data_IF_169248725113
#
_entry.id   IF_169248725113
#
_cell.length_a   1.000
_cell.length_b   1.000
_cell.length_c   1.000
_cell.angle_alpha   90.00
_cell.angle_beta   90.00
_cell.angle_gamma   90.00
#
_symmetry.space_group_name_H-M   'P 1'
#
loop_
_entity.id
_entity.type
_entity.pdbx_description
1 polymer ?
#
# COMPACT_ATOMS: atom_id res chain seq x y z
N UNK A 1 -38.24 8.87 -2.95
CA UNK A 1 -39.03 8.23 -2.24
C UNK A 1 -38.46 8.20 -0.99
N UNK A 2 -38.51 8.02 0.33
CA UNK A 2 -38.12 8.52 1.11
C UNK A 2 -37.78 7.63 2.43
N UNK A 3 -36.50 7.26 2.58
CA UNK A 3 -35.71 6.26 3.64
C UNK A 3 -36.71 6.54 5.02
N UNK A 4 -37.37 5.34 5.15
CA UNK A 4 -37.78 5.08 6.53
C UNK A 4 -37.25 4.56 7.16
N UNK A 5 -36.43 5.39 8.38
CA UNK A 5 -35.35 4.41 9.12
C UNK A 5 -35.74 3.01 9.47
N UNK A 6 -35.00 2.17 9.32
CA UNK A 6 -35.39 0.67 9.67
C UNK A 6 -35.74 0.67 10.99
N UNK A 7 -36.50 0.64 11.45
CA UNK A 7 -36.66 0.62 13.05
C UNK A 7 -35.70 -0.49 14.04
N UNK A 8 -36.01 -0.31 15.80
CA UNK A 8 -34.62 -0.85 16.19
C UNK A 8 -34.73 -2.50 16.38
N UNK A 9 -35.82 -3.22 15.71
CA UNK A 9 -36.26 -4.23 16.23
C UNK A 9 -35.63 -4.99 14.52
N UNK A 10 -35.51 -4.28 13.61
CA UNK A 10 -35.01 -4.31 12.25
C UNK A 10 -33.50 -4.48 12.60
N UNK A 11 -33.13 -3.70 13.03
CA UNK A 11 -31.36 -3.60 13.49
C UNK A 11 -30.98 -5.00 14.42
N UNK A 12 -31.64 -4.89 15.23
CA UNK A 12 -31.51 -6.24 15.97
C UNK A 12 -31.29 -7.19 15.86
N UNK A 13 -32.25 -7.92 14.58
CA UNK A 13 -32.17 -8.85 13.94
C UNK A 13 -31.09 -9.03 12.75
N UNK A 14 -30.50 -7.92 12.10
CA UNK A 14 -29.16 -7.86 11.33
C UNK A 14 -28.11 -8.28 12.58
N UNK A 15 -27.82 -7.68 13.38
CA UNK A 15 -26.50 -7.72 14.84
C UNK A 15 -26.89 -8.82 14.94
N UNK A 16 -27.90 -9.67 15.08
CA UNK A 16 -28.11 -11.18 15.09
C UNK A 16 -27.71 -11.99 14.33
N UNK A 17 -28.22 -11.98 12.98
CA UNK A 17 -27.84 -12.83 11.70
C UNK A 17 -26.21 -12.58 11.75
N UNK A 18 -25.82 -11.60 11.65
CA UNK A 18 -24.38 -11.08 11.62
C UNK A 18 -23.56 -12.03 12.57
N UNK A 19 -23.64 -11.75 14.14
CA UNK A 19 -23.11 -12.48 14.96
C UNK A 19 -23.30 -14.20 14.62
N UNK A 20 -24.30 -14.23 14.00
CA UNK A 20 -24.16 -15.85 14.29
C UNK A 20 -23.40 -16.08 12.81
N UNK A 21 -23.40 -15.51 11.82
CA UNK A 21 -22.18 -15.42 10.28
C UNK A 21 -21.08 -15.82 11.43
N UNK A 22 -20.71 -14.56 12.10
CA UNK A 22 -19.17 -15.06 12.39
C UNK A 22 -18.97 -16.24 13.49
N UNK A 23 -19.88 -16.97 14.36
CA UNK A 23 -19.89 -18.22 15.16
C UNK A 23 -19.65 -19.08 13.70
N UNK A 24 -20.38 -18.76 12.53
CA UNK A 24 -20.55 -20.13 11.78
C UNK A 24 -19.30 -20.15 11.29
N UNK A 25 -18.26 -19.24 10.98
CA UNK A 25 -17.08 -18.63 9.86
C UNK A 25 -16.03 -19.51 11.44
N UNK A 26 -16.08 -19.13 12.42
CA UNK A 26 -15.01 -19.55 13.34
C UNK A 26 -15.12 -21.39 13.34
N UNK A 27 -16.72 -21.79 13.37
CA UNK A 27 -16.60 -22.71 13.56
C UNK A 27 -16.32 -23.88 12.08
N UNK A 28 -15.87 -23.19 11.37
CA UNK A 28 -15.58 -23.71 9.84
C UNK A 28 -16.89 -24.09 9.43
N UNK A 29 -17.98 -24.16 9.71
CA UNK A 29 -19.25 -24.54 9.20
C UNK A 29 -20.01 -23.19 8.08
N UNK A 30 -19.05 -23.75 7.06
CA UNK A 30 -19.35 -22.16 5.72
C UNK A 30 -20.82 -22.93 5.02
N UNK A 31 -21.28 -23.76 5.19
CA UNK A 31 -22.64 -24.31 4.53
C UNK A 31 -23.72 -23.55 5.61
N UNK A 32 -23.60 -23.30 7.12
CA UNK A 32 -24.37 -22.93 7.63
C UNK A 32 -24.25 -21.55 7.31
N UNK A 33 -23.10 -21.11 7.17
CA UNK A 33 -22.55 -19.36 7.19
C UNK A 33 -23.50 -18.83 5.86
N UNK A 34 -23.21 -19.58 4.89
CA UNK A 34 -23.76 -19.03 3.50
C UNK A 34 -25.49 -19.15 3.22
N UNK A 35 -25.89 -20.62 4.35
CA UNK A 35 -27.54 -20.58 4.76
C UNK A 35 -28.00 -19.20 5.34
N UNK A 36 -26.90 -18.05 6.59
CA UNK A 36 -27.50 -16.97 7.20
C UNK A 36 -26.95 -16.07 6.15
N UNK A 37 -26.41 -15.53 5.49
CA UNK A 37 -25.70 -14.85 4.64
C UNK A 37 -27.19 -14.95 3.58
N UNK A 38 -27.64 -15.84 3.09
CA UNK A 38 -29.32 -15.52 2.59
C UNK A 38 -30.13 -15.01 3.38
N UNK A 39 -30.51 -15.14 4.55
CA UNK A 39 -31.18 -14.72 5.54
C UNK A 39 -30.99 -13.33 5.19
N UNK A 40 -30.09 -12.89 5.55
CA UNK A 40 -29.09 -11.53 5.63
C UNK A 40 -29.44 -10.73 4.67
N UNK A 41 -29.46 -11.24 2.96
CA UNK A 41 -29.54 -10.64 1.88
C UNK A 41 -31.25 -10.55 1.97
N UNK A 42 -32.29 -11.38 2.50
CA UNK A 42 -33.27 -10.93 2.21
C UNK A 42 -33.69 -10.35 3.23
N UNK A 43 -33.35 -10.10 3.83
CA UNK A 43 -34.02 -8.99 5.47
C UNK A 43 -33.24 -7.41 5.25
N UNK A 44 -32.08 -7.68 4.79
CA UNK A 44 -31.83 -6.16 4.00
C UNK A 44 -32.24 -5.65 2.94
N UNK A 45 -32.18 -6.57 1.93
CA UNK A 45 -31.90 -6.45 0.16
C UNK A 45 -30.36 -5.92 -0.04
N UNK A 46 -29.55 -6.23 0.74
CA UNK A 46 -28.18 -6.10 0.25
C UNK A 46 -27.78 -7.26 -0.15
N UNK A 47 -26.84 -7.11 -1.43
CA UNK A 47 -25.77 -8.08 -1.95
C UNK A 47 -24.61 -8.54 -1.37
N UNK A 48 -24.94 -10.29 -0.70
CA UNK A 48 -23.87 -10.66 0.20
C UNK A 48 -23.23 -11.78 -0.98
N UNK A 49 -23.60 -11.37 -2.05
CA UNK A 49 -22.50 -12.62 -3.54
C UNK A 49 -21.49 -12.42 -2.61
N UNK A 50 -20.27 -11.67 -2.83
CA UNK A 50 -19.36 -11.28 -2.14
C UNK A 50 -18.82 -11.90 -1.25
N UNK A 51 -19.83 -12.08 0.01
CA UNK A 51 -19.49 -13.03 1.06
C UNK A 51 -20.01 -14.49 1.21
N UNK A 52 -20.96 -14.95 0.09
CA UNK A 52 -21.22 -16.34 -0.38
C UNK A 52 -19.67 -16.75 -1.06
N UNK A 53 -19.09 -15.95 -2.15
CA UNK A 53 -18.53 -16.48 -2.56
C UNK A 53 -16.99 -16.66 -2.20
N UNK A 54 -16.83 -15.60 -0.98
CA UNK A 54 -15.87 -16.22 0.26
C UNK A 54 -16.07 -17.13 1.11
N UNK A 55 -17.38 -17.80 1.61
CA UNK A 55 -17.16 -19.15 2.11
C UNK A 55 -16.89 -19.94 1.30
N UNK A 56 -17.58 -19.78 -0.28
CA UNK A 56 -17.00 -21.18 -1.09
C UNK A 56 -15.48 -21.11 -1.17
N UNK A 57 -14.96 -20.02 -1.46
CA UNK A 57 -13.01 -20.44 -0.93
C UNK A 57 -12.74 -20.71 -0.23
N UNK A 58 -13.24 -20.27 1.08
CA UNK A 58 -12.54 -21.43 2.47
C UNK A 58 -12.80 -22.75 2.24
N UNK A 59 -14.30 -22.97 1.94
CA UNK A 59 -14.65 -24.48 1.64
C UNK A 59 -14.30 -25.13 0.97
N UNK A 60 -13.27 -24.36 -0.09
CA UNK A 60 -12.49 -25.32 -1.18
C UNK A 60 -12.88 -25.32 -2.43
N UNK A 61 -14.34 -25.02 -2.54
CA UNK A 61 -15.18 -24.69 -3.68
C UNK A 61 -15.35 -23.78 -4.49
N UNK A 62 -14.19 -24.10 -5.01
CA UNK A 62 -13.25 -22.89 -6.08
C UNK A 62 -14.25 -23.12 -7.73
N UNK A 63 -15.14 -23.93 -7.65
CA UNK A 63 -15.81 -23.43 -8.92
C UNK A 63 -17.01 -22.65 -8.50
N UNK A 64 -17.99 -23.01 -7.62
CA UNK A 64 -18.89 -22.36 -7.31
C UNK A 64 -18.34 -20.77 -6.55
N UNK A 65 -17.13 -20.62 -5.93
CA UNK A 65 -16.72 -18.99 -5.74
C UNK A 65 -16.10 -18.25 -7.12
N UNK A 66 -15.30 -19.31 -8.16
CA UNK A 66 -15.47 -18.52 -9.37
C UNK A 66 -16.69 -18.07 -9.87
N UNK A 67 -17.80 -18.14 -9.98
CA UNK A 67 -18.90 -18.27 -10.89
C UNK A 67 -19.29 -17.40 -9.93
N UNK A 68 -19.53 -16.74 -8.98
CA UNK A 68 -19.63 -15.62 -8.09
C UNK A 68 -19.38 -14.29 -8.24
N UNK A 69 -17.55 -14.71 -7.92
CA UNK A 69 -16.76 -13.85 -8.63
C UNK A 69 -16.80 -12.98 -9.85
N UNK A 70 -16.69 -14.14 -11.33
CA UNK A 70 -17.35 -13.55 -12.49
C UNK A 70 -18.31 -12.81 -12.67
N UNK A 71 -19.31 -13.41 -11.80
CA UNK A 71 -20.58 -12.54 -11.81
C UNK A 71 -20.97 -11.08 -11.41
N UNK A 72 -20.14 -10.96 -10.02
CA UNK A 72 -19.48 -9.93 -10.08
C UNK A 72 -19.45 -8.76 -10.40
N UNK A 73 -17.36 -9.35 -10.95
CA UNK A 73 -17.03 -8.68 -12.17
C UNK A 73 -17.41 -8.40 -13.21
N UNK A 74 -18.61 -9.00 -13.55
CA UNK A 74 -19.10 -8.49 -15.12
C UNK A 74 -20.59 -7.87 -14.61
N UNK A 75 -20.79 -7.72 -13.57
CA UNK A 75 -21.68 -6.26 -13.14
C UNK A 75 -20.45 -5.12 -12.57
N UNK A 76 -19.39 -5.07 -12.10
CA UNK A 76 -18.76 -4.11 -11.60
C UNK A 76 -17.77 -4.44 -12.23
N UNK A 77 -17.34 -3.93 -13.70
CA UNK A 77 -16.42 -4.03 -14.43
C UNK A 77 -15.40 -3.29 -14.18
N UNK A 78 -15.46 -1.70 -13.53
CA UNK A 78 -14.46 -0.99 -13.52
C UNK A 78 -13.92 -1.31 -11.93
N UNK A 79 -15.09 -1.80 -10.84
CA UNK A 79 -14.46 -1.59 -9.65
C UNK A 79 -13.50 -2.21 -9.32
N UNK A 80 -12.02 -2.02 -8.52
CA UNK A 80 -11.28 -2.70 -8.35
C UNK A 80 -10.98 -3.47 -6.60
N UNK A 81 -12.61 -3.13 -5.94
CA UNK A 81 -12.80 -3.71 -5.07
C UNK A 81 -13.15 -5.64 -5.17
N UNK A 82 -14.16 -5.75 -6.55
CA UNK A 82 -14.46 -7.20 -6.33
C UNK A 82 -13.08 -8.19 -6.65
N UNK A 83 -11.80 -7.28 -7.80
CA UNK A 83 -10.85 -8.49 -7.52
C UNK A 83 -10.40 -8.73 -6.64
N UNK A 84 -9.88 -7.31 -5.58
CA UNK A 84 -9.71 -6.90 -4.43
C UNK A 84 -10.18 -8.09 -3.43
N UNK A 85 -11.25 -8.32 -3.22
CA UNK A 85 -12.03 -9.28 -2.45
C UNK A 85 -11.65 -10.68 -2.95
N UNK A 86 -11.71 -10.68 -3.92
CA UNK A 86 -11.49 -12.18 -4.16
C UNK A 86 -9.94 -12.99 -4.27
N UNK A 87 -8.93 -11.73 -4.47
CA UNK A 87 -8.13 -11.79 -3.76
C UNK A 87 -7.88 -12.64 -2.35
N UNK A 88 -7.97 -11.62 -1.48
CA UNK A 88 -8.47 -11.50 -0.23
C UNK A 88 -9.05 -12.99 0.09
N UNK A 89 -9.81 -13.13 -0.04
CA UNK A 89 -10.41 -13.97 0.56
C UNK A 89 -9.32 -15.85 -0.31
N UNK A 90 -8.30 -15.98 -1.13
CA UNK A 90 -7.42 -16.80 -1.71
C UNK A 90 -6.16 -16.54 -0.24
N UNK A 91 -5.65 -15.58 0.05
CA UNK A 91 -4.82 -15.08 0.62
C UNK A 91 -5.27 -15.78 1.91
N UNK A 92 -6.29 -15.60 2.83
CA UNK A 92 -6.93 -16.03 3.85
C UNK A 92 -6.86 -17.22 3.73
N UNK A 93 -7.62 -17.98 2.70
CA UNK A 93 -7.25 -19.61 2.39
C UNK A 93 -6.47 -20.00 2.67
N UNK A 94 -4.80 -19.58 2.77
CA UNK A 94 -3.73 -20.12 2.52
C UNK A 94 -3.22 -20.03 1.37
N UNK A 95 -3.37 -19.55 0.32
CA UNK A 95 -3.45 -19.54 -1.07
C UNK A 95 -2.63 -18.50 -2.00
N UNK A 96 -1.96 -18.22 -2.11
CA UNK A 96 -0.94 -16.50 -1.89
C UNK A 96 -0.59 -16.99 -3.70
N UNK A 97 -0.73 -17.78 -3.84
CA UNK A 97 -0.55 -18.07 -5.32
C UNK A 97 -1.73 -17.51 -6.26
N UNK A 98 -2.61 -18.38 -5.76
CA UNK A 98 -3.77 -17.98 -6.19
C UNK A 98 -4.57 -16.44 -6.16
N UNK A 99 -4.43 -15.69 -5.21
CA UNK A 99 -4.34 -14.42 -4.46
C UNK A 99 -3.73 -13.29 -5.15
N UNK A 100 -2.64 -13.48 -6.01
CA UNK A 100 -1.52 -12.72 -6.56
C UNK A 100 -1.99 -12.48 -7.68
N UNK A 101 -2.77 -13.32 -9.28
CA UNK A 101 -3.73 -12.63 -10.11
C UNK A 101 -4.84 -11.46 -9.46
N UNK A 102 -5.72 -12.24 -8.39
CA UNK A 102 -6.83 -11.30 -7.97
C UNK A 102 -6.33 -9.64 -8.00
N UNK A 103 -5.19 -9.59 -7.07
CA UNK A 103 -4.45 -8.46 -6.53
C UNK A 103 -4.13 -7.93 -7.63
N UNK A 104 -3.21 -8.21 -9.33
CA UNK A 104 -2.97 -7.54 -10.44
C UNK A 104 -4.43 -6.79 -11.15
N UNK A 105 -5.22 -7.33 -11.33
CA UNK A 105 -6.68 -7.20 -11.64
C UNK A 105 -6.79 -6.14 -10.86
N UNK A 106 -7.41 -5.62 -9.72
CA UNK A 106 -7.65 -4.99 -8.96
C UNK A 106 -6.32 -3.70 -8.97
N UNK A 107 -5.24 -3.72 -9.24
CA UNK A 107 -4.00 -2.94 -9.30
C UNK A 107 -4.58 -2.03 -10.93
N UNK A 108 -4.67 -3.01 -11.68
CA UNK A 108 -4.83 -2.64 -13.18
C UNK A 108 -6.30 -1.72 -13.38
N UNK A 109 -7.07 -1.90 -12.21
CA UNK A 109 -8.93 -0.73 -12.53
C UNK A 109 -8.51 0.02 -11.47
N UNK A 110 -7.60 -0.01 -10.45
CA UNK A 110 -7.47 1.21 -9.27
C UNK A 110 -6.42 2.45 -10.21
N UNK A 111 -5.33 1.78 -10.98
CA UNK A 111 -4.64 2.43 -11.60
C UNK A 111 -5.31 3.43 -13.20
N UNK A 112 -6.24 2.34 -13.19
CA UNK A 112 -6.73 3.10 -14.60
C UNK A 112 -8.02 4.22 -14.13
N UNK A 113 -8.77 3.63 -13.01
CA UNK A 113 -10.20 4.54 -12.59
C UNK A 113 -9.32 5.51 -11.37
N UNK A 114 -8.37 5.62 -11.12
CA UNK A 114 -7.85 6.91 -10.40
C UNK A 114 -8.49 6.51 -9.07
N UNK A 115 -8.46 5.48 -7.98
CA UNK A 115 -8.43 5.23 -6.87
C UNK A 115 -7.64 6.00 -6.22
N UNK A 116 -8.11 6.30 -4.86
CA UNK A 116 -7.84 7.26 -3.98
C UNK A 116 -5.86 6.42 -3.39
N UNK A 117 -5.21 7.37 -3.12
CA UNK A 117 -3.55 6.66 -2.21
C UNK A 117 -3.99 5.92 -1.40
N UNK A 118 -5.18 5.36 -1.01
CA UNK A 118 -5.12 4.62 0.51
C UNK A 118 -5.64 3.28 -0.04
N UNK A 119 -6.58 3.65 -0.78
CA UNK A 119 -7.12 1.95 -1.48
C UNK A 119 -6.14 1.61 -2.37
N UNK A 120 -5.74 2.07 -3.13
CA UNK A 120 -4.00 1.95 -4.04
C UNK A 120 -3.03 0.80 -3.33
N UNK A 121 -2.49 1.74 -1.77
CA UNK A 121 -2.12 1.35 -0.51
C UNK A 121 -2.39 0.08 -0.12
N UNK A 122 -3.80 -0.48 0.15
CA UNK A 122 -4.16 -0.88 0.72
C UNK A 122 -3.99 -2.65 -0.39
N UNK A 123 -3.94 -2.55 -2.17
CA UNK A 123 -3.87 -3.24 -2.78
C UNK A 123 -2.83 -3.71 -2.92
N UNK A 124 -1.94 -3.05 -3.13
CA UNK A 124 -0.36 -2.78 -3.19
C UNK A 124 0.43 -3.88 -1.61
N UNK A 125 -0.13 -3.10 -0.50
CA UNK A 125 0.14 -4.27 0.49
C UNK A 125 0.17 -5.78 0.80
N UNK A 126 -1.22 -6.02 0.25
CA UNK A 126 -2.11 -7.64 -0.17
C UNK A 126 -1.25 -7.97 -1.20
N UNK A 127 -0.97 -7.71 -2.09
CA UNK A 127 -0.28 -8.26 -3.55
C UNK A 127 0.78 -8.20 -3.11
N UNK A 128 1.42 -7.76 -2.48
CA UNK A 128 2.78 -7.95 -1.87
C UNK A 128 3.38 -8.99 -0.88
N UNK A 129 2.21 -9.07 0.14
CA UNK A 129 2.48 -10.17 0.92
C UNK A 129 2.14 -11.64 0.62
N UNK A 130 1.17 -11.84 -0.64
CA UNK A 130 0.80 -12.43 -1.65
C UNK A 130 1.94 -13.28 -2.50
N UNK A 131 2.96 -12.34 -3.40
CA UNK A 131 4.42 -12.68 -3.94
C UNK A 131 4.88 -13.16 -3.18
N UNK A 132 5.22 -12.42 -2.12
CA UNK A 132 6.26 -12.47 -1.37
C UNK A 132 6.02 -14.55 -0.46
N UNK A 133 4.87 -15.10 -0.15
CA UNK A 133 4.45 -16.26 0.30
C UNK A 133 4.33 -16.84 -0.37
N UNK A 134 4.09 -16.85 -1.61
CA UNK A 134 4.10 -17.74 -2.92
C UNK A 134 5.31 -17.97 -3.90
N UNK A 135 6.78 -16.79 -3.56
CA UNK A 135 7.87 -16.31 -3.60
C UNK A 135 7.83 -16.66 -5.38
N UNK A 136 6.75 -15.72 -5.70
CA UNK A 136 6.72 -14.54 -6.66
C UNK A 136 7.53 -13.32 -6.95
N UNK A 137 8.01 -13.55 -8.10
CA UNK A 137 8.49 -11.95 -8.33
C UNK A 137 7.49 -10.89 -8.65
N UNK A 138 8.02 -10.16 -8.49
CA UNK A 138 7.04 -8.42 -8.69
C UNK A 138 7.10 -7.98 -10.14
N UNK A 139 6.00 -7.88 -10.35
CA UNK A 139 5.83 -7.67 -12.00
C UNK A 139 5.42 -6.23 -12.11
N UNK A 140 5.58 -5.75 -13.50
CA UNK A 140 5.55 -4.56 -14.04
C UNK A 140 4.28 -3.18 -13.40
N UNK A 141 3.35 -3.95 -13.36
CA UNK A 141 2.07 -3.85 -12.55
C UNK A 141 2.25 -3.10 -11.01
N UNK A 142 3.18 -3.58 -10.58
CA UNK A 142 3.61 -3.36 -8.89
C UNK A 142 4.84 -2.38 -8.65
N UNK A 143 5.69 -2.02 -10.10
CA UNK A 143 6.46 -0.92 -10.25
C UNK A 143 5.68 0.38 -10.59
N UNK A 144 4.50 0.39 -11.65
CA UNK A 144 3.51 1.16 -11.42
C UNK A 144 3.02 1.63 -10.74
N UNK A 145 2.11 0.78 -9.87
CA UNK A 145 1.39 1.28 -8.00
C UNK A 145 2.57 1.67 -7.60
N UNK A 146 3.51 1.07 -7.26
CA UNK A 146 4.48 2.10 -6.15
C UNK A 146 4.51 3.89 -6.79
N UNK A 147 4.84 3.86 -8.00
CA UNK A 147 5.19 4.71 -8.57
C UNK A 147 3.72 5.95 -8.34
N UNK A 148 2.46 5.49 -8.97
CA UNK A 148 1.53 6.20 -8.88
C UNK A 148 1.48 6.66 -7.09
N UNK A 149 1.50 5.61 -5.95
CA UNK A 149 1.79 6.02 -4.36
C UNK A 149 2.22 7.29 -4.01
N UNK A 150 3.97 6.93 -4.81
CA UNK A 150 5.03 8.34 -4.50
C UNK A 150 4.40 9.49 -5.37
N UNK A 151 3.97 9.87 -6.64
CA UNK A 151 3.69 10.84 -7.22
C UNK A 151 2.02 11.59 -6.38
N UNK A 152 0.98 10.47 -5.87
CA UNK A 152 0.05 10.73 -5.01
C UNK A 152 0.78 11.58 -3.12
N UNK A 153 1.69 10.51 -2.73
CA UNK A 153 2.24 11.85 -1.17
C UNK A 153 2.81 12.19 -1.60
N UNK A 154 3.34 13.06 -2.91
CA UNK A 154 4.39 13.79 -3.52
C UNK A 154 3.53 15.24 -3.75
N UNK A 155 2.43 14.67 -3.96
CA UNK A 155 1.24 16.27 -4.54
C UNK A 155 0.59 16.46 -3.73
N UNK A 156 0.96 18.05 -3.65
CA UNK A 156 -0.51 19.02 -3.17
C UNK A 156 -0.30 19.45 -2.15
N UNK A 157 0.97 19.81 -1.58
CA UNK A 157 1.20 20.28 -0.16
C UNK A 157 2.35 21.80 0.09
N UNK A 158 2.28 22.74 0.43
CA UNK A 158 3.21 23.49 0.98
C UNK A 158 5.07 23.13 1.16
N UNK A 159 5.22 21.61 1.32
CA UNK A 159 5.97 20.54 1.54
C UNK A 159 5.37 19.38 1.64
N UNK A 160 5.77 18.10 1.27
CA UNK A 160 5.76 16.62 0.81
C UNK A 160 6.90 16.56 1.92
N UNK A 161 6.30 15.63 2.86
CA UNK A 161 7.30 15.06 3.57
C UNK A 161 8.38 14.41 2.97
N UNK A 162 9.27 14.78 1.87
CA UNK A 162 10.13 14.37 1.43
C UNK A 162 11.66 14.48 1.79
N UNK A 163 12.20 13.38 1.87
CA UNK A 163 13.04 12.75 2.77
C UNK A 163 14.08 12.97 2.17
N UNK A 164 15.40 13.46 2.06
CA UNK A 164 16.13 13.93 0.90
C UNK A 164 17.01 12.28 1.03
N UNK A 165 17.50 11.48 0.35
CA UNK A 165 18.22 10.70 0.45
C UNK A 165 19.37 10.43 -0.49
N UNK A 166 20.62 10.30 -0.36
CA UNK A 166 21.72 9.95 -1.09
C UNK A 166 21.96 8.15 -1.32
N UNK A 167 21.86 7.93 -2.48
CA UNK A 167 22.07 6.24 -2.71
C UNK A 167 23.81 6.49 -2.61
N UNK A 168 24.06 5.19 -2.36
CA UNK A 168 25.38 4.53 -1.68
C UNK A 168 26.32 5.56 -2.16
N UNK A 169 26.61 5.58 -3.97
CA UNK A 169 27.57 6.22 -4.24
C UNK A 169 27.94 7.69 -4.75
N UNK A 170 26.28 8.18 -4.49
CA UNK A 170 26.28 9.58 -3.89
C UNK A 170 26.32 9.97 -2.62
N UNK A 171 25.86 9.02 -1.90
CA UNK A 171 26.44 9.46 -0.48
C UNK A 171 28.29 10.31 -0.05
N UNK A 172 28.70 9.23 -0.87
CA UNK A 172 30.45 9.31 -0.76
C UNK A 172 30.57 10.87 -1.25
N UNK A 173 29.94 11.21 -2.47
CA UNK A 173 30.31 12.14 -2.73
C UNK A 173 30.19 13.38 -2.18
N UNK A 174 28.79 13.13 -1.48
CA UNK A 174 28.09 14.42 -0.94
C UNK A 174 29.32 14.53 0.65
N UNK A 175 29.73 13.67 1.22
CA UNK A 175 30.78 13.56 2.38
C UNK A 175 31.92 14.45 1.47
N UNK A 176 32.06 14.14 1.01
CA UNK A 176 33.48 15.28 0.39
C UNK A 176 33.44 16.26 -0.57
N UNK A 177 31.75 16.75 -0.63
CA UNK A 177 31.55 17.70 -1.44
C UNK A 177 31.10 18.69 -0.10
N UNK A 178 30.62 18.31 1.16
CA UNK A 178 29.56 18.89 2.07
C UNK A 178 30.63 19.27 3.68
N UNK A 179 31.00 19.83 4.14
CA UNK A 179 31.25 19.70 5.07
C UNK A 179 30.39 19.58 6.41
N UNK A 180 29.25 20.05 6.80
CA UNK A 180 28.33 19.96 7.60
C UNK A 180 27.67 18.40 7.50
N UNK A 181 27.33 18.12 6.02
CA UNK A 181 26.94 16.53 6.00
C UNK A 181 27.85 16.05 6.11
N UNK A 182 29.57 16.01 6.39
CA UNK A 182 30.12 14.63 6.66
C UNK A 182 30.39 14.89 8.30
N UNK A 183 30.09 15.92 8.67
CA UNK A 183 30.30 16.04 10.42
C UNK A 183 28.83 15.12 11.14
N UNK A 184 27.81 15.09 9.88
CA UNK A 184 26.72 14.34 10.72
C UNK A 184 27.04 12.60 10.38
N UNK A 185 27.50 11.98 9.67
CA UNK A 185 27.18 10.89 8.72
C UNK A 185 28.49 10.35 8.21
N UNK A 186 29.92 11.17 8.18
CA UNK A 186 31.07 10.02 8.18
C UNK A 186 31.45 9.17 8.90
N UNK A 187 31.12 9.27 10.18
CA UNK A 187 31.71 7.90 11.36
C UNK A 187 30.98 6.61 10.89
N UNK A 188 29.79 6.77 10.91
CA UNK A 188 28.15 5.55 10.74
C UNK A 188 28.49 4.91 9.36
N UNK A 189 28.79 5.35 8.46
CA UNK A 189 28.61 5.19 7.33
C UNK A 189 26.93 5.53 6.37
N UNK A 190 26.67 4.63 5.67
CA UNK A 190 25.61 4.97 4.55
C UNK A 190 24.33 4.17 5.49
N UNK A 191 24.70 3.01 6.02
CA UNK A 191 23.58 2.09 6.02
C UNK A 191 23.17 2.91 7.58
N UNK A 192 23.80 3.34 8.24
CA UNK A 192 23.42 4.21 9.66
C UNK A 192 22.38 5.16 9.16
N UNK A 193 23.41 5.96 7.79
CA UNK A 193 22.91 7.40 7.49
C UNK A 193 20.83 6.96 6.97
N UNK A 194 21.43 5.41 6.19
CA UNK A 194 19.36 5.15 5.53
C UNK A 194 18.39 4.93 6.85
N UNK A 195 18.96 4.15 7.55
CA UNK A 195 18.00 3.64 8.69
C UNK A 195 17.92 4.72 9.59
N UNK A 196 18.39 5.87 10.31
CA UNK A 196 18.48 6.74 10.86
C UNK A 196 17.39 7.64 10.62
N UNK A 197 17.01 8.00 8.87
CA UNK A 197 16.13 8.14 7.65
C UNK A 197 14.84 7.45 8.00
N UNK A 198 15.01 6.27 8.02
CA UNK A 198 13.94 5.27 8.22
C UNK A 198 13.05 5.53 9.64
N UNK A 199 13.69 5.64 11.19
CA UNK A 199 13.43 6.03 12.39
C UNK A 199 12.41 7.58 12.56
N UNK A 200 13.11 8.45 11.90
CA UNK A 200 12.65 9.84 11.81
C UNK A 200 11.70 10.18 11.01
N UNK A 201 11.32 9.40 9.78
CA UNK A 201 9.84 9.00 9.23
C UNK A 201 8.92 8.24 9.75
N UNK A 202 9.13 7.69 10.55
CA UNK A 202 8.19 6.37 11.62
C UNK A 202 7.86 7.35 12.30
N UNK A 203 8.76 8.51 13.23
CA UNK A 203 8.50 9.18 14.31
C UNK A 203 7.27 10.10 13.41
N UNK A 204 7.37 10.45 12.55
CA UNK A 204 6.34 11.84 11.75
C UNK A 204 5.23 11.62 11.38
N UNK A 205 5.33 10.08 10.58
CA UNK A 205 4.19 9.43 9.96
C UNK A 205 2.83 9.38 10.35
N UNK A 206 2.52 8.82 11.97
CA UNK A 206 1.72 8.80 12.38
C UNK A 206 0.48 9.88 12.21
N UNK A 207 1.45 11.23 12.33
CA UNK A 207 0.53 12.66 12.21
C UNK A 207 0.88 13.42 11.41
N UNK A 208 1.36 12.66 9.80
CA UNK A 208 1.84 13.07 8.70
C UNK A 208 0.36 13.93 7.80
N UNK A 209 0.30 14.70 7.64
CA UNK A 209 -0.70 15.35 6.50
C UNK A 209 -1.15 14.12 5.23
N UNK A 210 0.40 13.42 5.12
CA UNK A 210 0.51 12.72 3.81
C UNK A 210 1.39 11.63 4.11
N UNK A 211 1.58 10.32 3.67
CA UNK A 211 2.52 10.03 4.00
C UNK A 211 4.00 10.12 3.51
N UNK A 212 4.80 10.01 4.32
CA UNK A 212 6.50 10.54 3.85
C UNK A 212 7.04 9.52 2.60
N UNK A 213 7.96 10.49 1.97
CA UNK A 213 8.61 9.83 0.71
C UNK A 213 9.91 9.65 0.72
N UNK A 214 10.28 8.83 0.11
CA UNK A 214 12.09 9.03 0.14
C UNK A 214 12.36 9.36 -1.61
N UNK A 215 13.40 10.50 -1.49
CA UNK A 215 13.82 11.40 -2.63
C UNK A 215 15.42 10.62 -2.58
N UNK A 216 15.63 9.90 -3.69
CA UNK A 216 16.77 10.06 -3.93
C UNK A 216 17.60 11.19 -4.65
N UNK A 217 18.59 11.77 -4.12
CA UNK A 217 19.17 12.82 -4.51
C UNK A 217 20.88 12.45 -5.15
N UNK A 218 21.18 13.24 -5.74
CA UNK A 218 22.20 13.41 -6.30
C UNK A 218 23.11 14.38 -5.88
N UNK A 219 24.46 14.73 -5.36
CA UNK A 219 25.07 16.12 -5.26
C UNK A 219 24.74 17.10 -6.72
N UNK A 220 25.01 16.51 -7.31
CA UNK A 220 25.15 17.68 -8.74
C UNK A 220 23.63 18.53 -8.56
N UNK A 221 22.34 17.62 -8.66
CA UNK A 221 21.32 18.15 -8.60
C UNK A 221 20.76 19.12 -7.58
N UNK A 222 21.35 18.78 -5.85
CA UNK A 222 21.09 19.56 -4.73
C UNK A 222 22.25 20.90 -5.04
N UNK A 223 23.35 20.55 -5.51
CA UNK A 223 24.28 22.21 -6.06
C UNK A 223 23.38 23.27 -7.21
N UNK A 224 23.01 22.17 -8.06
CA UNK A 224 22.11 22.62 -9.03
C UNK A 224 20.87 23.70 -8.55
N UNK A 225 20.19 23.20 -7.63
CA UNK A 225 19.02 23.63 -6.78
C UNK A 225 19.29 24.73 -6.25
N UNK A 226 20.10 24.53 -5.38
CA UNK A 226 21.00 25.43 -4.41
C UNK A 226 21.37 26.98 -4.95
N UNK A 227 21.88 26.54 -6.07
CA UNK A 227 22.32 27.93 -7.00
C UNK A 227 21.23 28.32 -7.46
N UNK A 228 20.37 27.76 -7.63
CA UNK A 228 19.09 28.44 -8.27
C UNK A 228 18.55 29.12 -7.39
N UNK A 229 18.49 28.97 -6.04
CA UNK A 229 17.99 29.65 -4.80
C UNK A 229 18.40 30.48 -3.92
N UNK A 230 20.01 30.75 -4.44
CA UNK A 230 20.69 31.29 -3.87
C UNK A 230 21.10 30.90 -2.26
N UNK A 231 21.17 29.82 -2.30
CA UNK A 231 21.46 28.52 -0.72
C UNK A 231 22.76 28.08 -1.29
N UNK A 232 23.15 28.01 -0.04
CA UNK A 232 24.37 27.13 -0.08
C UNK A 232 24.10 25.96 0.01
N UNK A 233 24.89 24.96 -0.76
CA UNK A 233 24.70 23.49 -1.26
C UNK A 233 25.39 22.97 0.15
N UNK A 234 25.71 23.14 1.15
CA UNK A 234 26.46 22.66 2.06
C UNK A 234 25.20 22.66 3.39
N UNK A 235 24.13 23.57 2.84
CA UNK A 235 22.93 23.32 4.19
C UNK A 235 22.04 22.50 4.05
N UNK A 236 21.41 22.15 5.30
CA UNK A 236 20.53 20.87 4.80
C UNK A 236 19.30 21.63 4.03
N UNK A 237 19.06 23.10 4.43
CA UNK A 237 17.45 23.60 3.27
C UNK A 237 18.02 23.10 2.06
N UNK A 238 19.23 23.45 1.41
CA UNK A 238 19.67 22.82 -0.06
C UNK A 238 18.88 21.75 -0.13
N UNK A 239 19.10 20.60 0.41
CA UNK A 239 19.52 19.24 0.09
C UNK A 239 17.71 19.02 0.48
N UNK A 240 16.71 19.45 1.06
CA UNK A 240 15.18 19.67 1.20
C UNK A 240 14.51 20.65 0.43
N UNK A 241 15.41 21.35 -0.19
CA UNK A 241 14.13 21.66 -1.60
C UNK A 241 14.77 21.23 -2.67
N UNK A 242 15.59 20.73 -3.06
CA UNK A 242 16.04 20.01 -4.31
C UNK A 242 15.03 18.41 -3.84
N UNK A 243 14.81 18.06 -2.73
CA UNK A 243 14.19 16.46 -2.87
C UNK A 243 12.56 16.87 -2.88
N UNK A 244 12.19 18.51 -2.47
CA UNK A 244 10.81 18.98 -2.58
C UNK A 244 10.81 18.96 -3.90
N UNK A 245 11.17 19.86 -4.85
CA UNK A 245 11.39 19.59 -6.43
C UNK A 245 11.23 18.30 -7.02
N UNK A 246 12.34 17.76 -6.86
CA UNK A 246 12.59 16.27 -7.84
C UNK A 246 11.07 15.37 -7.09
N UNK A 247 10.75 15.20 -6.48
CA UNK A 247 9.38 14.80 -5.64
C UNK A 247 8.22 15.29 -6.32
N UNK A 248 8.23 16.44 -6.92
CA UNK A 248 7.04 16.97 -7.99
C UNK A 248 7.33 16.64 -9.08
N UNK A 249 8.32 16.44 -9.47
CA UNK A 249 8.93 15.69 -10.70
C UNK A 249 8.51 14.35 -10.96
N UNK A 250 8.68 13.78 -9.71
CA UNK A 250 7.91 12.53 -9.76
C UNK A 250 8.93 11.46 -9.30
N UNK A 251 10.33 11.82 -9.11
CA UNK A 251 11.39 10.90 -8.61
C UNK A 251 11.55 10.48 -7.24
N UNK A 252 10.49 10.87 -6.64
CA UNK A 252 9.89 10.14 -4.94
C UNK A 252 10.04 8.16 -5.17
N UNK A 253 10.11 8.16 -4.35
CA UNK A 253 9.96 6.56 -3.73
C UNK A 253 8.91 6.38 -2.80
N UNK A 254 7.63 5.59 -2.85
CA UNK A 254 6.86 5.31 -1.84
C UNK A 254 7.58 4.74 -0.48
N UNK A 255 6.97 5.55 0.52
CA UNK A 255 7.17 5.00 2.00
C UNK A 255 6.02 4.49 2.67
N UNK A 256 6.13 3.52 3.23
CA UNK A 256 6.94 2.59 3.82
C UNK A 256 6.68 1.98 2.59
N UNK A 257 8.13 0.82 2.45
CA UNK A 257 7.58 0.08 1.37
C UNK A 257 6.94 -1.62 2.07
N UNK A 258 6.67 -2.13 1.46
CA UNK A 258 5.72 -3.55 2.15
C UNK A 258 6.82 -4.58 3.00
N UNK A 259 6.57 -4.83 3.80
CA UNK A 259 7.52 -5.55 4.87
C UNK A 259 8.46 -7.02 4.65
N UNK A 260 7.97 -7.33 3.33
CA UNK A 260 9.06 -8.50 2.41
C UNK A 260 9.79 -7.69 1.06
N UNK A 261 9.34 -6.58 0.62
CA UNK A 261 9.75 -5.86 -0.54
C UNK A 261 11.37 -5.33 -0.51
N UNK A 262 12.26 -5.37 -1.03
CA UNK A 262 13.55 -4.48 -1.30
C UNK A 262 13.65 -3.20 -0.46
N UNK A 263 14.38 -3.05 0.59
CA UNK A 263 14.33 -1.65 1.31
C UNK A 263 14.86 -0.54 0.45
N UNK A 264 14.10 0.49 0.25
CA UNK A 264 14.02 1.95 0.01
C UNK A 264 15.63 2.34 -0.51
N UNK A 265 16.77 1.87 0.54
CA UNK A 265 17.79 2.23 0.79
C UNK A 265 18.94 1.55 -0.40
N UNK A 266 18.27 0.92 -1.57
CA UNK A 266 18.75 0.18 -1.96
C UNK A 266 19.88 -0.68 -1.47
N UNK A 267 19.82 -1.39 -0.55
CA UNK A 267 20.39 -2.80 -0.26
C UNK A 267 19.87 -4.09 -1.22
N UNK A 268 19.08 -4.59 -1.71
CA UNK A 268 18.22 -5.26 -2.27
C UNK A 268 17.74 -6.51 -1.19
N UNK A 269 18.01 -5.90 0.39
CA UNK A 269 17.91 -6.72 1.35
C UNK A 269 16.48 -6.45 1.61
N UNK A 270 15.43 -7.39 2.22
CA UNK A 270 13.88 -7.39 2.47
C UNK A 270 13.58 -5.99 3.38
N UNK A 271 12.64 -5.43 3.57
CA UNK A 271 12.52 -4.08 4.39
C UNK A 271 13.15 -4.00 5.69
N UNK A 272 11.30 -5.39 6.50
CA UNK A 272 12.12 -5.57 8.14
C UNK A 272 13.17 -6.10 8.57
N UNK A 273 14.38 -6.69 7.09
CA UNK A 273 15.56 -6.85 8.05
C UNK A 273 16.56 -6.07 7.40
N UNK A 274 16.13 -4.66 7.35
CA UNK A 274 17.03 -3.79 7.23
C UNK A 274 16.75 -2.30 7.53
N UNK A 275 16.22 -1.47 6.98
CA UNK A 275 15.86 0.14 7.36
C UNK A 275 14.77 -0.27 8.06
N UNK A 276 13.64 -1.08 8.19
CA UNK A 276 12.95 -1.28 8.65
C UNK A 276 12.39 -2.38 9.80
N UNK A 277 14.03 -2.28 10.30
CA UNK A 277 13.93 -3.96 11.64
C UNK A 277 13.41 -2.64 12.74
#
# INVERSE_FOLDING_TARGET
>A
MTSAGRGPAHEGRVRALEARIDALEEAADYDGAIAVLGELAELTGEDQRWHVAWMHVQAGRRAEARALWDALAGEHPADPTVPFLAGSAEAEAGRPADAAPWFARALELALGGGADGETLRQIVGARTEALADAGLPAQEIDDLARRALARAAAQGADTPVATPFFPAAEFALALEAWPAFAADWRDDGHAAYAHELDLRMRAVAPNAPRHPVVVPLTVAAVTASAEGHGIDPDWAEARARAAYEAAQDGHAVAWPPGRNEPCWCGSGAKYKRCCGR
#
